data_IF_468542133131
#
_entry.id   IF_468542133131
#
_cell.length_a   1.000
_cell.length_b   1.000
_cell.length_c   1.000
_cell.angle_alpha   90.00
_cell.angle_beta   90.00
_cell.angle_gamma   90.00
#
_symmetry.space_group_name_H-M   'P 1'
#
loop_
_entity.id
_entity.type
_entity.pdbx_description
1 polymer ?
#
# COMPACT_ATOMS: atom_id res chain seq x y z
N UNK A 1 20.21 -4.88 0.77
CA UNK A 1 18.91 -4.60 0.52
C UNK A 1 18.68 -4.70 1.92
N UNK A 2 17.73 -3.12 2.29
CA UNK A 2 17.52 -2.48 3.72
C UNK A 2 15.97 -2.69 3.64
N UNK A 3 15.15 -3.14 4.64
CA UNK A 3 13.93 -2.82 4.52
C UNK A 3 13.88 -1.83 6.06
N UNK A 4 13.12 -1.01 5.80
CA UNK A 4 12.64 -0.40 7.08
C UNK A 4 11.49 -0.22 7.14
N UNK A 5 11.04 -0.83 8.58
CA UNK A 5 9.81 -1.43 8.84
C UNK A 5 9.08 0.27 10.01
N UNK A 6 8.15 1.16 9.79
CA UNK A 6 8.09 2.14 9.86
C UNK A 6 6.49 2.14 11.20
N UNK A 7 6.35 3.06 11.88
CA UNK A 7 4.84 3.05 12.99
C UNK A 7 3.53 3.84 11.20
N UNK A 8 3.04 2.90 11.53
CA UNK A 8 1.36 3.03 10.64
C UNK A 8 0.38 3.64 11.29
N UNK A 9 0.67 3.95 12.96
CA UNK A 9 -0.76 4.11 13.41
C UNK A 9 -1.36 5.70 13.21
N UNK A 10 -2.22 5.74 12.75
CA UNK A 10 -2.86 7.44 12.43
C UNK A 10 -3.43 8.12 14.01
N UNK A 11 -3.76 7.55 15.15
CA UNK A 11 -3.76 8.09 16.14
C UNK A 11 -3.32 9.45 16.75
N UNK A 12 -2.24 10.29 16.31
CA UNK A 12 -1.43 10.81 15.99
C UNK A 12 -0.73 11.55 14.56
N UNK A 13 -2.13 11.71 13.89
CA UNK A 13 -1.88 11.65 12.36
C UNK A 13 -0.63 12.86 11.99
N UNK A 14 -0.73 13.89 12.96
CA UNK A 14 -0.05 15.08 12.23
C UNK A 14 1.21 14.36 12.74
N UNK A 15 1.78 13.98 13.60
CA UNK A 15 2.97 13.20 14.11
C UNK A 15 3.70 12.51 13.07
N UNK A 16 2.61 11.72 12.95
CA UNK A 16 3.39 10.62 12.34
C UNK A 16 3.35 10.92 10.75
N UNK A 17 2.51 11.81 10.27
CA UNK A 17 3.32 12.22 8.93
C UNK A 17 4.50 13.45 8.57
N UNK A 18 4.58 14.33 9.96
CA UNK A 18 6.09 14.79 9.89
C UNK A 18 7.23 14.00 10.17
N UNK A 19 6.78 12.93 10.81
CA UNK A 19 7.90 12.20 10.93
C UNK A 19 8.35 11.22 10.26
N UNK A 20 7.65 10.60 9.38
CA UNK A 20 7.58 9.55 7.85
C UNK A 20 8.51 10.75 6.65
N UNK A 21 7.84 12.09 6.81
CA UNK A 21 8.36 12.67 5.73
C UNK A 21 9.91 13.30 6.13
N UNK A 22 10.18 13.60 7.16
CA UNK A 22 11.60 13.83 8.13
C UNK A 22 12.47 12.38 7.65
N UNK A 23 11.77 11.50 8.09
CA UNK A 23 12.81 9.90 7.48
C UNK A 23 13.17 9.62 6.09
N UNK A 24 11.96 10.55 5.44
CA UNK A 24 12.41 10.28 3.57
C UNK A 24 13.35 11.44 3.54
N UNK A 25 13.59 12.93 4.19
CA UNK A 25 14.37 13.39 3.97
C UNK A 25 15.56 13.09 4.32
N UNK A 26 15.87 12.46 5.41
CA UNK A 26 16.87 11.63 5.55
C UNK A 26 18.26 10.57 5.05
N UNK A 27 16.56 9.76 4.60
CA UNK A 27 17.09 9.01 3.91
C UNK A 27 18.07 9.29 2.12
N UNK A 28 17.06 10.39 1.94
CA UNK A 28 17.64 11.33 0.73
C UNK A 28 18.81 11.87 0.81
N UNK A 29 19.07 12.21 2.04
CA UNK A 29 20.25 13.16 3.02
C UNK A 29 21.28 12.31 2.36
N UNK A 30 21.52 10.98 3.11
CA UNK A 30 22.33 10.32 3.21
C UNK A 30 22.84 9.15 2.47
N UNK A 31 21.68 8.98 1.72
CA UNK A 31 21.72 7.84 0.36
C UNK A 31 21.35 8.18 -0.68
N UNK A 32 21.75 9.57 -0.99
CA UNK A 32 21.18 10.18 -2.46
C UNK A 32 21.32 8.76 -3.89
N UNK A 33 21.95 7.78 -3.44
CA UNK A 33 22.19 6.99 -4.42
C UNK A 33 21.55 5.58 -4.69
N UNK A 34 20.73 5.52 -3.63
CA UNK A 34 20.18 4.67 -3.24
C UNK A 34 18.89 4.45 -4.23
N UNK A 35 17.96 3.34 -4.57
CA UNK A 35 16.96 3.05 -5.30
C UNK A 35 16.25 2.42 -4.08
N UNK A 36 15.39 3.94 -3.73
CA UNK A 36 14.32 3.98 -2.35
C UNK A 36 13.27 3.82 -2.95
N UNK A 37 12.30 2.57 -2.58
CA UNK A 37 11.21 2.34 -2.68
C UNK A 37 10.09 2.43 -1.69
N UNK A 38 9.00 2.91 -1.61
CA UNK A 38 7.93 3.28 -0.26
C UNK A 38 6.87 2.94 -0.56
N UNK A 39 6.80 1.82 0.30
CA UNK A 39 5.51 0.88 -0.17
C UNK A 39 4.45 1.33 1.21
N UNK A 40 3.34 1.25 0.73
CA UNK A 40 2.02 1.72 1.48
C UNK A 40 1.48 0.01 2.00
N UNK A 41 1.56 -0.24 3.38
CA UNK A 41 0.67 -1.44 3.28
C UNK A 41 -1.01 -1.49 3.76
N UNK A 42 -1.72 -1.71 2.94
CA UNK A 42 -3.16 -1.57 3.51
C UNK A 42 -4.24 -2.28 3.42
N UNK A 43 -4.60 -2.58 4.40
CA UNK A 43 -5.83 -3.54 4.85
C UNK A 43 -6.72 -3.81 4.40
N UNK A 44 -7.03 -4.31 3.18
CA UNK A 44 -8.19 -4.47 2.03
C UNK A 44 -9.75 -4.98 2.77
N UNK A 45 -9.28 -5.08 4.48
CA UNK A 45 -10.99 -5.01 4.92
C UNK A 45 -11.23 -3.67 4.92
N UNK A 46 -10.46 -2.62 5.28
CA UNK A 46 -10.78 -1.61 6.05
C UNK A 46 -11.75 -0.85 4.87
N UNK A 47 -12.05 -1.42 3.75
CA UNK A 47 -12.40 -0.25 2.39
C UNK A 47 -12.16 1.07 1.66
N UNK A 48 -13.32 1.64 2.09
CA UNK A 48 -12.85 3.43 1.61
C UNK A 48 -12.07 4.13 2.89
N UNK A 49 -12.45 3.81 3.81
CA UNK A 49 -11.41 4.20 5.22
C UNK A 49 -9.72 4.38 4.86
N UNK A 50 -9.54 2.92 4.60
CA UNK A 50 -8.35 2.67 4.12
C UNK A 50 -7.85 3.11 2.90
N UNK A 51 -8.78 3.80 2.14
CA UNK A 51 -8.18 4.62 0.74
C UNK A 51 -8.14 5.92 1.35
N UNK A 52 -8.86 6.51 2.19
CA UNK A 52 -8.93 7.64 2.64
C UNK A 52 -7.66 7.72 3.63
N UNK A 53 -7.01 7.08 4.34
CA UNK A 53 -6.05 6.43 5.14
C UNK A 53 -4.72 7.14 4.14
N UNK A 54 -4.64 6.29 2.96
CA UNK A 54 -3.61 5.95 1.97
C UNK A 54 -3.56 7.68 1.10
N UNK A 55 -4.52 8.19 0.79
CA UNK A 55 -4.34 9.49 0.90
C UNK A 55 -3.29 10.38 1.20
N UNK A 56 -3.65 10.06 2.57
CA UNK A 56 -2.91 11.15 3.28
C UNK A 56 -1.40 10.57 3.55
N UNK A 57 -0.74 9.46 3.65
CA UNK A 57 0.13 8.92 3.36
C UNK A 57 0.75 9.61 2.41
N UNK A 58 0.33 9.39 1.30
CA UNK A 58 0.87 10.19 0.20
C UNK A 58 0.95 11.49 0.04
N UNK A 59 0.44 12.55 0.79
CA UNK A 59 0.70 13.55 0.85
C UNK A 59 2.33 14.01 1.84
N UNK A 60 2.56 13.19 2.63
CA UNK A 60 3.51 13.01 3.39
C UNK A 60 4.69 12.36 2.66
N UNK A 61 4.92 11.41 1.88
CA UNK A 61 5.79 10.64 1.60
C UNK A 61 5.42 10.30 0.18
N UNK A 62 6.48 9.85 -0.61
CA UNK A 62 6.05 9.69 -2.35
C UNK A 62 6.00 8.16 -2.04
N UNK A 63 4.76 7.43 -2.33
CA UNK A 63 4.41 6.51 -2.12
C UNK A 63 4.57 5.27 -3.72
N UNK A 64 5.47 4.59 -3.86
CA UNK A 64 5.72 3.86 -5.15
C UNK A 64 4.91 2.67 -5.65
N UNK A 65 4.49 1.77 -4.66
CA UNK A 65 3.70 1.18 -4.88
C UNK A 65 2.95 0.66 -3.29
N UNK A 66 1.86 -0.29 -3.39
CA UNK A 66 0.73 -0.48 -2.66
C UNK A 66 0.84 -2.28 -1.98
N UNK A 67 1.24 -2.65 -0.88
CA UNK A 67 0.63 -4.16 -0.90
C UNK A 67 -0.16 -4.16 -0.24
N UNK A 68 -1.61 -4.49 -0.66
CA UNK A 68 -3.04 -5.01 -0.42
C UNK A 68 -3.18 -6.00 0.79
N UNK A 69 -3.34 -6.04 1.68
CA UNK A 69 -3.10 -7.57 2.35
C UNK A 69 -4.90 -7.56 3.12
N UNK A 70 -5.15 -8.73 3.23
CA UNK A 70 -6.42 -9.81 3.79
C UNK A 70 -7.32 -9.23 2.74
N UNK A 71 -7.21 -9.61 1.35
CA UNK A 71 -7.63 -9.71 0.06
C UNK A 71 -8.86 -10.54 0.23
N UNK A 72 -8.20 -12.12 0.92
CA UNK A 72 -9.12 -12.98 0.88
C UNK A 72 -10.71 -12.60 2.52
N UNK A 73 -10.14 -11.82 3.11
CA UNK A 73 -11.48 -11.23 3.76
C UNK A 73 -12.47 -10.66 3.20
N UNK A 74 -12.07 -10.28 2.31
CA UNK A 74 -13.63 -9.04 1.59
C UNK A 74 -14.20 -9.34 0.11
N UNK A 75 -15.12 -8.83 0.05
CA UNK A 75 -16.20 -9.19 -1.09
C UNK A 75 -14.95 -8.37 -2.36
N UNK A 76 -14.61 -9.51 -3.26
CA UNK A 76 -13.72 -9.42 -4.71
C UNK A 76 -13.09 -7.99 -4.97
N UNK A 77 -12.61 -7.13 -4.47
CA UNK A 77 -11.32 -5.71 -5.05
C UNK A 77 -12.25 -5.03 -5.03
N UNK A 78 -13.29 -4.82 -4.61
CA UNK A 78 -13.61 -3.50 -4.93
C UNK A 78 -13.08 -2.05 -4.30
N UNK A 79 -12.03 -2.50 -3.72
CA UNK A 79 -10.70 -1.97 -2.60
C UNK A 79 -9.58 -1.30 -3.77
N UNK A 80 -9.41 -2.60 -4.09
CA UNK A 80 -8.07 -2.05 -5.52
C UNK A 80 -8.71 -1.23 -6.70
N UNK A 81 -9.51 -1.15 -7.07
CA UNK A 81 -10.66 -0.53 -8.13
C UNK A 81 -10.39 1.12 -7.57
N UNK A 82 -10.81 0.99 -5.99
CA UNK A 82 -10.64 2.20 -5.36
C UNK A 82 -9.63 3.32 -5.75
N UNK A 83 -8.50 2.13 -5.01
CA UNK A 83 -7.12 2.35 -5.22
C UNK A 83 -6.58 2.93 -6.21
N UNK A 84 -6.85 2.00 -7.78
CA UNK A 84 -6.36 2.54 -9.13
C UNK A 84 -7.08 4.26 -9.36
N UNK A 85 -8.28 4.65 -8.77
CA UNK A 85 -9.02 5.47 -9.69
C UNK A 85 -8.54 6.46 -8.47
N UNK A 86 -8.58 6.54 -7.24
CA UNK A 86 -8.48 7.75 -6.15
C UNK A 86 -6.68 7.94 -5.70
N UNK A 87 -5.89 7.01 -6.08
CA UNK A 87 -4.86 6.90 -5.14
C UNK A 87 -3.81 7.03 -6.63
N UNK A 88 -4.23 6.82 -8.00
CA UNK A 88 -3.12 6.21 -8.86
C UNK A 88 -1.61 6.13 -8.46
N UNK A 89 -1.61 5.02 -7.79
CA UNK A 89 -0.40 4.22 -7.33
C UNK A 89 -0.69 2.65 -7.43
N UNK A 90 0.02 1.98 -8.06
CA UNK A 90 0.40 0.55 -8.49
C UNK A 90 0.08 -0.07 -7.47
N UNK A 91 -1.04 -1.28 -7.40
CA UNK A 91 -0.93 -2.38 -6.07
C UNK A 91 0.32 -3.40 -6.60
N UNK A 92 1.47 -3.66 -5.53
CA UNK A 92 2.30 -4.47 -6.25
C UNK A 92 2.23 -5.82 -5.68
N UNK A 93 2.00 -6.25 -4.42
CA UNK A 93 1.63 -7.41 -4.16
C UNK A 93 -0.06 -7.09 -3.31
N UNK A 94 -0.61 -8.54 -3.10
CA UNK A 94 -1.47 -8.90 -2.08
C UNK A 94 -1.16 -9.85 -1.73
N UNK A 95 -2.18 -9.53 -0.01
CA UNK A 95 -1.85 -10.88 0.94
C UNK A 95 -3.44 -11.90 0.87
N UNK A 96 -3.21 -12.97 0.56
CA UNK A 96 -4.56 -13.53 0.82
C UNK A 96 -4.80 -14.94 1.46
N UNK A 97 -3.91 -15.00 2.62
CA UNK A 97 -3.96 -15.47 3.93
C UNK A 97 -2.68 -15.28 4.87
N UNK A 98 -1.77 -15.83 5.92
CA UNK A 98 -1.11 -15.96 6.78
C UNK A 98 0.75 -16.75 6.25
N UNK A 99 0.35 -17.30 5.34
CA UNK A 99 1.46 -18.47 5.09
C UNK A 99 2.35 -17.54 4.36
N UNK A 100 3.86 -18.24 4.00
CA UNK A 100 5.06 -17.62 3.12
C UNK A 100 4.25 -17.54 2.03
N UNK A 101 3.75 -18.02 1.30
CA UNK A 101 3.35 -18.51 -0.23
C UNK A 101 2.45 -17.43 -0.49
N UNK A 102 1.28 -16.71 0.55
CA UNK A 102 0.29 -15.91 0.92
C UNK A 102 0.31 -14.59 0.31
N UNK A 103 1.88 -14.06 0.13
CA UNK A 103 2.08 -13.02 -0.54
C UNK A 103 2.20 -12.61 -1.64
N UNK A 104 1.76 -12.55 -2.71
CA UNK A 104 1.63 -12.64 -3.81
C UNK A 104 2.10 -11.55 -4.88
N UNK A 105 2.63 -11.64 -5.65
CA UNK A 105 2.54 -10.26 -6.76
C UNK A 105 1.34 -10.61 -7.68
N UNK A 106 0.79 -9.01 -7.62
CA UNK A 106 -0.52 -8.36 -8.24
C UNK A 106 0.14 -8.69 -9.94
N UNK A 107 -1.26 -9.33 -10.17
CA UNK A 107 -1.61 -9.51 -11.74
C UNK A 107 -2.75 -8.51 -12.12
N UNK A 108 -2.76 -7.66 -12.58
CA UNK A 108 -4.35 -6.86 -12.77
C UNK A 108 -4.98 -7.16 -13.65
N UNK A 109 -4.45 -8.34 -14.99
CA UNK A 109 -4.97 -9.02 -15.91
C UNK A 109 -5.95 -9.88 -15.12
N UNK A 110 -5.28 -10.81 -14.76
CA UNK A 110 -5.95 -11.96 -13.32
C UNK A 110 -6.90 -11.75 -12.78
N UNK A 111 -6.48 -10.16 -12.11
CA UNK A 111 -7.79 -9.51 -10.93
C UNK A 111 -8.48 -9.33 -11.36
N UNK A 112 -8.63 -8.31 -12.66
CA UNK A 112 -10.23 -8.40 -13.73
C UNK A 112 -10.88 -9.55 -14.30
N UNK A 113 -9.99 -10.39 -14.78
CA UNK A 113 -10.81 -11.26 -15.14
C UNK A 113 -11.21 -12.40 -13.79
N UNK A 114 -10.81 -12.56 -12.64
CA UNK A 114 -11.68 -12.81 -11.90
C UNK A 114 -12.41 -12.19 -11.31
N UNK A 115 -12.81 -10.85 -11.44
CA UNK A 115 -13.85 -9.99 -11.05
C UNK A 115 -14.86 -9.88 -12.04
N UNK A 116 -14.83 -10.06 -13.45
CA UNK A 116 -15.23 -9.94 -14.81
C UNK A 116 -16.15 -11.19 -14.58
N UNK A 117 -15.52 -12.75 -14.55
CA UNK A 117 -15.64 -13.73 -14.92
C UNK A 117 -16.27 -14.89 -14.45
N UNK A 118 -15.90 -14.42 -13.64
CA UNK A 118 -16.19 -15.55 -13.23
C UNK A 118 -17.42 -16.30 -13.49
N UNK A 119 -17.72 -17.04 -14.06
CA UNK A 119 -18.38 -17.58 -14.02
C UNK A 119 -18.80 -18.25 -14.16
#
# INVERSE_FOLDING_TARGET
LLIIDTAGRLHNKKNLMEELGKMRRIINREFPEAAVRCMLILDATTGQNGVNQAKMFKEAVEINGIILTKLDGTAKGGVALAIRRELNVPVWYVGVGEGIDDLQAFDAREFADALMGSE
#
